data_IF_594459583463
#
_entry.id   IF_594459583463
#
_cell.length_a   1.000
_cell.length_b   1.000
_cell.length_c   1.000
_cell.angle_alpha   90.00
_cell.angle_beta   90.00
_cell.angle_gamma   90.00
#
_symmetry.space_group_name_H-M   'P 1'
#
loop_
_entity.id
_entity.type
_entity.pdbx_description
1 polymer ?
#
# COMPACT_ATOMS: atom_id res chain seq x y z
N UNK A 1 -1.37 4.98 7.93
CA UNK A 1 -0.94 6.06 8.17
C UNK A 1 0.23 6.64 7.29
N UNK A 2 1.24 5.80 7.37
CA UNK A 2 2.49 6.20 6.58
C UNK A 2 2.14 6.28 5.03
N UNK A 3 1.97 5.18 4.42
CA UNK A 3 1.41 5.67 2.75
C UNK A 3 0.34 6.73 2.37
N UNK A 4 -0.17 7.29 3.71
CA UNK A 4 -0.94 8.80 3.52
C UNK A 4 0.10 9.97 3.70
N UNK A 5 0.59 9.87 4.97
CA UNK A 5 1.58 10.17 5.31
C UNK A 5 2.62 10.94 4.41
N UNK A 6 3.40 9.57 3.31
CA UNK A 6 4.24 9.98 2.17
C UNK A 6 3.16 10.14 0.89
N UNK A 7 1.76 11.02 0.66
CA UNK A 7 1.00 11.22 -0.38
C UNK A 7 0.76 10.32 -1.22
N UNK A 8 0.64 8.96 -0.57
CA UNK A 8 -0.56 7.84 -1.21
C UNK A 8 -1.49 7.42 -0.43
N UNK A 9 -2.39 7.87 -1.17
CA UNK A 9 -3.62 7.19 -0.35
C UNK A 9 -4.39 5.57 -1.52
N UNK A 10 -4.50 4.54 -0.07
CA UNK A 10 -5.02 3.11 0.43
C UNK A 10 -6.16 2.81 0.51
N UNK A 11 -6.97 1.50 0.36
CA UNK A 11 -7.45 1.29 1.08
C UNK A 11 -7.23 0.07 1.88
N UNK A 12 -7.54 -0.09 2.87
CA UNK A 12 -7.23 -0.99 4.05
C UNK A 12 -8.52 -1.78 4.48
N UNK A 13 -8.28 -3.13 3.99
CA UNK A 13 -9.23 -4.19 4.54
C UNK A 13 -8.57 -4.88 5.97
N UNK A 14 -9.53 -4.93 6.68
CA UNK A 14 -8.94 -5.72 8.07
C UNK A 14 -10.82 -6.26 8.68
N UNK A 15 -10.65 -7.10 9.61
CA UNK A 15 -11.99 -7.76 9.89
C UNK A 15 -12.81 -6.75 10.59
N UNK A 16 -14.46 -7.09 10.67
CA UNK A 16 -14.59 -7.86 9.71
C UNK A 16 -15.00 -8.66 8.29
N UNK A 17 -14.47 -7.37 7.65
CA UNK A 17 -14.29 -7.39 6.06
C UNK A 17 -13.82 -8.64 5.31
N UNK A 18 -12.87 -8.94 6.18
CA UNK A 18 -12.17 -9.73 5.61
C UNK A 18 -11.51 -10.95 6.59
N UNK A 19 -11.13 -12.17 6.63
CA UNK A 19 -10.88 -13.31 7.83
C UNK A 19 -9.13 -12.74 8.94
N UNK A 20 -9.50 -12.95 9.40
CA UNK A 20 -8.23 -12.45 10.78
C UNK A 20 -7.19 -12.75 10.33
N UNK A 21 -6.18 -12.08 10.19
CA UNK A 21 -4.59 -12.25 9.72
C UNK A 21 -4.59 -12.12 8.10
N UNK A 22 -5.41 -12.08 7.62
CA UNK A 22 -5.44 -11.28 6.58
C UNK A 22 -5.76 -10.37 5.68
N UNK A 23 -6.08 -9.45 6.79
CA UNK A 23 -5.13 -7.60 6.61
C UNK A 23 -4.80 -7.43 5.28
N UNK A 24 -5.47 -6.46 4.53
CA UNK A 24 -4.40 -6.40 3.59
C UNK A 24 -4.85 -4.78 2.58
N UNK A 25 -3.78 -4.07 2.25
CA UNK A 25 -4.14 -3.09 1.22
C UNK A 25 -5.03 -3.12 0.02
N UNK A 26 -5.81 -2.01 -0.29
CA UNK A 26 -6.66 -2.12 -1.51
C UNK A 26 -5.88 -1.17 -2.22
N UNK A 27 -5.17 -0.89 -3.74
CA UNK A 27 -4.60 -0.38 -4.82
C UNK A 27 -5.90 0.07 -5.88
N UNK A 28 -6.19 1.21 -6.18
CA UNK A 28 -7.05 1.14 -7.13
C UNK A 28 -6.09 1.88 -8.45
N UNK A 29 -6.13 0.96 -9.69
CA UNK A 29 -5.47 1.48 -10.17
C UNK A 29 -6.27 2.09 -11.04
N UNK A 30 -6.07 3.32 -12.23
CA UNK A 30 -6.78 4.28 -12.93
C UNK A 30 -5.91 4.75 -14.08
N UNK A 31 -6.04 4.59 -15.20
CA UNK A 31 -6.08 4.57 -16.65
C UNK A 31 -5.34 6.01 -17.09
N UNK A 32 -6.02 7.05 -15.92
CA UNK A 32 -5.10 8.61 -16.13
C UNK A 32 -3.65 8.41 -15.19
N UNK A 33 -3.48 7.25 -14.60
CA UNK A 33 -2.54 7.24 -13.58
C UNK A 33 -1.24 7.74 -14.16
N UNK A 34 -0.18 8.77 -14.23
CA UNK A 34 0.82 9.02 -14.92
C UNK A 34 2.12 7.98 -14.68
N UNK A 35 3.26 8.50 -15.29
CA UNK A 35 3.87 7.23 -14.76
C UNK A 35 4.76 7.74 -13.78
N UNK A 36 5.06 9.17 -13.63
CA UNK A 36 5.89 9.92 -12.48
C UNK A 36 4.91 9.34 -11.22
N UNK A 37 3.51 9.21 -11.59
CA UNK A 37 2.87 8.70 -10.46
C UNK A 37 2.97 7.30 -9.59
N UNK A 38 2.92 6.13 -10.86
CA UNK A 38 2.99 5.46 -10.73
C UNK A 38 4.60 4.88 -10.15
N UNK A 39 5.86 5.46 -10.02
CA UNK A 39 6.85 5.41 -9.68
C UNK A 39 7.32 6.51 -8.80
N UNK A 40 6.08 7.10 -7.99
CA UNK A 40 5.97 7.66 -6.94
C UNK A 40 5.52 6.28 -6.33
N UNK A 41 4.49 5.90 -6.29
CA UNK A 41 3.33 4.68 -5.68
C UNK A 41 4.04 3.58 -5.50
N UNK A 42 5.47 3.42 -6.04
CA UNK A 42 5.69 2.00 -6.43
C UNK A 42 7.20 2.26 -5.08
N UNK A 43 7.52 3.53 -5.06
CA UNK A 43 8.97 3.71 -3.80
C UNK A 43 8.22 3.55 -2.45
N UNK A 44 6.74 4.30 -2.39
CA UNK A 44 6.38 4.77 -1.06
C UNK A 44 5.56 3.35 -0.90
N UNK A 45 5.35 2.24 -1.70
CA UNK A 45 4.63 1.13 -1.11
C UNK A 45 6.06 -0.17 -0.67
N UNK A 46 7.50 -0.14 -1.21
CA UNK A 46 8.69 -0.31 -1.01
C UNK A 46 9.18 0.01 -0.09
N UNK A 47 8.83 0.98 0.33
CA UNK A 47 9.70 1.49 1.99
C UNK A 47 8.66 0.86 3.16
N UNK A 48 7.13 1.08 3.17
CA UNK A 48 6.41 0.43 3.89
C UNK A 48 5.95 -0.91 4.04
N UNK A 49 6.40 -1.20 2.63
CA UNK A 49 6.42 -2.71 2.60
C UNK A 49 7.39 -3.66 3.28
N UNK A 50 9.02 -2.79 3.07
CA UNK A 50 9.53 -3.28 4.10
C UNK A 50 9.75 -2.94 5.45
N UNK A 51 9.26 -2.00 6.20
CA UNK A 51 9.00 -1.69 7.88
C UNK A 51 8.02 -2.85 8.07
N UNK A 52 6.88 -3.22 7.38
CA UNK A 52 5.73 -4.15 7.75
C UNK A 52 6.61 -5.64 7.43
N UNK A 53 7.25 -6.15 6.63
CA UNK A 53 7.01 -7.52 5.88
C UNK A 53 8.55 -8.15 7.22
N UNK A 54 9.06 -7.69 8.01
CA UNK A 54 10.28 -7.94 8.55
C UNK A 54 11.45 -8.30 7.81
N UNK A 55 12.46 -8.21 8.14
CA UNK A 55 13.83 -8.87 6.87
C UNK A 55 12.99 -10.26 6.69
N UNK A 56 13.02 -10.65 6.03
CA UNK A 56 12.91 -12.12 5.59
C UNK A 56 14.45 -12.67 5.88
N UNK A 57 14.53 -13.57 6.32
CA UNK A 57 15.54 -14.57 7.21
C UNK A 57 16.39 -15.15 6.03
#
# INVERSE_FOLDING_TARGET
ARCHELGVRVGCFRPPSVPVGTSRLRLTARATLTDEELDKVDGVLAEVLAQVRGTPS
#
